data_IF_477777273979
#
_entry.id   IF_477777273979
#
_cell.length_a   1.000
_cell.length_b   1.000
_cell.length_c   1.000
_cell.angle_alpha   90.00
_cell.angle_beta   90.00
_cell.angle_gamma   90.00
#
_symmetry.space_group_name_H-M   'P 1'
#
loop_
_entity.id
_entity.type
_entity.pdbx_description
1 polymer ?
#
# COMPACT_ATOMS: atom_id res chain seq x y z
N UNK A 1 4.49 -23.43 9.40
CA UNK A 1 4.40 -22.63 8.41
C UNK A 1 4.95 -21.63 8.24
N UNK A 2 6.34 -21.44 8.32
CA UNK A 2 7.24 -20.06 8.73
C UNK A 2 7.26 -19.07 7.73
N UNK A 3 7.14 -18.05 7.71
CA UNK A 3 7.11 -16.94 6.38
C UNK A 3 8.60 -17.09 5.45
N UNK A 4 8.57 -17.98 4.67
CA UNK A 4 9.53 -17.88 3.44
C UNK A 4 9.59 -16.56 2.54
N UNK A 5 10.60 -15.88 3.07
CA UNK A 5 11.37 -15.18 2.56
C UNK A 5 10.32 -13.71 3.67
N UNK A 6 11.21 -13.43 4.66
CA UNK A 6 12.03 -12.16 5.07
C UNK A 6 12.97 -11.82 3.75
N UNK A 7 11.88 -10.65 2.48
CA UNK A 7 12.98 -11.25 1.09
C UNK A 7 14.28 -10.31 0.95
N UNK A 8 15.20 -10.79 1.81
CA UNK A 8 16.31 -10.57 1.76
C UNK A 8 17.01 -9.11 2.58
N UNK A 9 16.49 -9.21 3.77
CA UNK A 9 17.09 -8.03 4.70
C UNK A 9 16.06 -6.53 4.68
N UNK A 10 15.23 -6.84 3.65
CA UNK A 10 15.09 -5.48 3.36
C UNK A 10 13.16 -5.50 4.07
N UNK A 11 12.83 -6.64 4.85
CA UNK A 11 11.49 -6.14 5.88
C UNK A 11 12.24 -4.95 6.95
N UNK A 12 11.51 -3.64 7.25
CA UNK A 12 11.71 -3.31 8.85
C UNK A 12 10.83 -3.85 9.68
N UNK A 13 10.49 -3.18 10.60
CA UNK A 13 9.56 -3.70 11.70
C UNK A 13 8.54 -3.00 11.82
N UNK A 14 8.51 -1.62 11.02
CA UNK A 14 7.61 -1.23 11.04
C UNK A 14 6.69 -1.53 9.81
N UNK A 15 7.51 -2.15 9.03
CA UNK A 15 6.50 -2.82 7.71
C UNK A 15 5.68 -3.66 7.57
N UNK A 16 6.40 -4.47 8.45
CA UNK A 16 5.49 -5.84 9.03
C UNK A 16 4.73 -5.66 9.68
N UNK A 17 5.00 -4.35 10.74
CA UNK A 17 3.43 -3.98 11.76
C UNK A 17 2.18 -3.47 10.81
N UNK A 18 2.97 -2.25 9.78
CA UNK A 18 1.27 -1.82 8.98
C UNK A 18 0.91 -3.26 8.46
N UNK A 19 1.30 -4.54 7.81
CA UNK A 19 1.08 -5.36 6.91
C UNK A 19 0.15 -6.21 7.90
N UNK A 20 0.62 -6.00 9.46
CA UNK A 20 -0.43 -6.89 10.59
C UNK A 20 -1.26 -5.76 10.67
N UNK A 21 -1.30 -4.81 10.79
CA UNK A 21 -2.65 -4.08 11.39
C UNK A 21 -3.10 -3.84 9.44
N UNK A 22 -3.08 -3.81 8.49
CA UNK A 22 -4.02 -3.89 7.72
C UNK A 22 -4.81 -5.26 7.73
N UNK A 23 -4.31 -6.26 7.33
CA UNK A 23 -4.38 -7.67 7.67
C UNK A 23 -5.65 -7.70 9.39
N UNK A 24 -5.27 -7.29 9.84
CA UNK A 24 -6.31 -7.66 11.43
C UNK A 24 -7.37 -6.60 10.95
N UNK A 25 -7.27 -5.65 10.26
CA UNK A 25 -8.52 -4.98 10.17
C UNK A 25 -9.62 -4.62 8.53
N UNK A 26 -9.24 -5.83 8.09
CA UNK A 26 -9.93 -6.41 7.23
C UNK A 26 -9.13 -6.45 5.54
N UNK A 27 -7.89 -5.74 5.34
CA UNK A 27 -7.24 -6.64 3.91
C UNK A 27 -7.41 -7.84 4.14
N UNK A 28 -7.29 -8.43 2.82
CA UNK A 28 -7.93 -10.03 1.84
C UNK A 28 -6.36 -9.86 2.00
N UNK A 29 -4.77 -8.96 1.37
CA UNK A 29 -3.88 -9.37 1.53
C UNK A 29 -2.99 -8.42 1.68
N UNK A 30 -1.92 -8.24 1.81
CA UNK A 30 -0.66 -7.12 2.16
C UNK A 30 0.18 -7.76 1.92
N UNK A 31 1.39 -6.78 0.92
CA UNK A 31 3.01 -6.89 0.79
C UNK A 31 3.30 -5.88 0.66
N UNK A 32 4.38 -5.88 1.07
CA UNK A 32 5.92 -5.04 1.36
C UNK A 32 6.36 -4.85 -0.25
N UNK A 33 6.49 -3.66 -0.54
CA UNK A 33 6.72 -3.16 -1.91
C UNK A 33 8.40 -2.06 -1.63
N UNK A 34 9.61 -2.66 -1.80
CA UNK A 34 10.60 -1.71 -1.52
C UNK A 34 12.24 -2.43 -1.48
N UNK A 35 12.94 -1.46 -1.52
CA UNK A 35 14.20 -2.36 -2.36
C UNK A 35 15.53 -2.09 -0.71
N UNK A 36 14.88 -1.69 0.71
CA UNK A 36 15.32 -1.86 1.64
C UNK A 36 16.10 -0.60 2.57
N UNK A 37 15.77 0.70 1.85
CA UNK A 37 15.85 1.81 2.49
C UNK A 37 15.06 2.73 3.37
N UNK A 38 13.31 2.43 3.28
CA UNK A 38 12.06 3.17 3.59
C UNK A 38 11.60 2.32 2.50
N UNK A 39 10.28 1.71 2.46
CA UNK A 39 9.62 0.79 1.80
C UNK A 39 7.72 1.30 1.59
N UNK A 40 7.38 0.74 1.02
CA UNK A 40 6.13 0.92 0.64
C UNK A 40 5.45 -0.37 1.10
N UNK A 41 4.37 -0.41 1.48
CA UNK A 41 3.46 -1.72 1.47
C UNK A 41 2.27 -1.54 0.56
N UNK A 42 1.48 -2.75 -0.11
CA UNK A 42 0.07 -2.32 -0.78
C UNK A 42 -0.66 -3.46 0.23
N UNK A 43 -1.88 -3.24 0.92
CA UNK A 43 -3.04 -3.50 1.30
C UNK A 43 -3.80 -3.36 0.12
N UNK A 44 -4.31 -4.74 -0.28
CA UNK A 44 -5.51 -4.96 -0.96
C UNK A 44 -6.98 -5.17 0.19
N UNK A 45 -8.17 -4.37 -0.17
CA UNK A 45 -9.08 -4.43 0.76
C UNK A 45 -10.52 -4.41 -0.01
N UNK A 46 -12.04 -4.79 0.67
CA UNK A 46 -13.14 -4.29 -0.07
C UNK A 46 -13.66 -3.20 0.13
N UNK A 47 -14.16 -2.76 -0.69
CA UNK A 47 -14.26 -0.92 -1.00
C UNK A 47 -15.18 -0.66 0.53
N UNK A 48 -15.83 -1.56 1.55
CA UNK A 48 -16.53 -1.04 2.51
C UNK A 48 -15.31 -1.33 3.72
N UNK A 49 -14.20 -1.71 3.62
CA UNK A 49 -13.13 -2.31 4.49
C UNK A 49 -11.92 -1.37 4.30
N UNK A 50 -11.72 -0.19 3.85
CA UNK A 50 -11.00 0.44 2.88
C UNK A 50 -10.59 1.54 4.32
N UNK A 51 -11.63 2.12 4.63
CA UNK A 51 -11.25 2.92 6.43
C UNK A 51 -10.82 2.61 7.18
N UNK A 52 -11.33 1.45 7.54
CA UNK A 52 -10.58 0.55 8.79
C UNK A 52 -9.55 0.50 8.23
N UNK A 53 -8.88 -0.13 6.85
CA UNK A 53 -7.55 -0.42 6.87
C UNK A 53 -6.30 0.82 6.71
N UNK A 54 -7.46 2.09 6.44
CA UNK A 54 -6.81 3.60 6.47
C UNK A 54 -6.31 3.77 7.63
N UNK A 55 -7.17 3.82 8.78
CA UNK A 55 -6.96 4.09 9.98
C UNK A 55 -6.15 3.16 10.44
N UNK A 56 -6.28 2.08 10.00
CA UNK A 56 -4.87 0.70 10.74
C UNK A 56 -3.65 1.44 10.56
N UNK A 57 -3.48 1.57 9.19
CA UNK A 57 -1.72 2.06 8.59
C UNK A 57 -1.44 3.19 9.49
N UNK A 58 -2.28 4.27 9.41
CA UNK A 58 -1.86 5.49 9.94
C UNK A 58 -1.91 5.22 11.74
N UNK A 59 -2.45 4.52 12.35
CA UNK A 59 -2.58 4.04 13.44
C UNK A 59 -1.23 3.58 13.96
N UNK A 60 -1.05 2.72 12.97
CA UNK A 60 0.30 1.89 13.32
C UNK A 60 1.88 2.90 12.73
N UNK A 61 1.43 4.58 12.48
CA UNK A 61 2.46 5.49 11.66
C UNK A 61 2.48 5.61 10.50
N UNK A 62 1.99 4.38 9.54
CA UNK A 62 2.39 4.19 8.14
C UNK A 62 1.14 5.86 7.67
N UNK A 63 2.15 6.17 6.39
CA UNK A 63 0.97 6.87 5.40
C UNK A 63 0.36 6.50 4.77
N UNK A 64 -0.85 6.69 4.50
CA UNK A 64 -1.90 5.65 3.71
C UNK A 64 -2.56 6.74 2.25
N UNK A 65 -1.89 6.16 1.27
CA UNK A 65 -3.38 6.37 -0.28
C UNK A 65 -3.78 5.10 -0.67
N UNK A 66 -5.32 5.81 -0.96
CA UNK A 66 -6.27 4.79 -1.77
C UNK A 66 -5.73 4.63 -3.30
N UNK A 67 -5.62 3.88 -3.96
CA UNK A 67 -5.36 3.32 -5.45
C UNK A 67 -6.29 2.80 -5.95
N UNK A 68 -7.56 2.77 -6.92
CA UNK A 68 -8.10 2.14 -7.48
C UNK A 68 -6.97 1.00 -8.66
N UNK A 69 -7.28 -0.04 -8.73
CA UNK A 69 -6.80 -0.76 -9.79
C UNK A 69 -7.20 -0.10 -11.40
N UNK A 70 -6.08 -0.60 -12.18
CA UNK A 70 -6.72 0.22 -13.64
C UNK A 70 -6.08 -0.74 -14.53
N UNK A 71 -6.72 -1.30 -15.56
CA UNK A 71 -6.40 -1.95 -16.68
C UNK A 71 -5.35 -0.92 -17.98
N UNK A 72 -5.45 0.09 -17.49
CA UNK A 72 -4.85 0.93 -18.49
C UNK A 72 -3.86 1.33 -18.39
N UNK A 73 -3.04 1.40 -19.22
CA UNK A 73 -1.97 2.18 -18.97
C UNK A 73 -1.11 3.10 -18.92
N UNK A 74 0.07 3.62 -19.94
CA UNK A 74 0.32 4.83 -19.90
C UNK A 74 -0.53 5.86 -21.00
N UNK A 75 -1.13 6.73 -20.19
CA UNK A 75 -2.09 7.59 -21.06
C UNK A 75 -1.56 9.52 -21.35
N UNK A 76 -1.05 10.23 -22.40
CA UNK A 76 -1.06 10.99 -22.65
C UNK A 76 -2.07 12.43 -22.28
N UNK A 77 -2.53 13.17 -22.06
CA UNK A 77 -3.00 14.69 -21.90
C UNK A 77 -2.57 15.53 -22.52
N UNK A 78 -2.84 16.01 -23.68
CA UNK A 78 -2.68 17.70 -23.66
C UNK A 78 -3.07 18.24 -23.10
N UNK A 79 -2.30 19.37 -22.31
CA UNK A 79 -2.83 20.62 -21.78
C UNK A 79 -2.55 21.17 -22.52
N UNK A 80 -3.58 22.15 -23.01
CA UNK A 80 -3.77 23.43 -23.71
C UNK A 80 -3.35 24.46 -23.00
N UNK A 81 -2.07 25.31 -23.34
CA UNK A 81 -1.77 26.24 -22.68
C UNK A 81 -2.71 26.82 -23.16
N UNK A 82 -3.34 27.96 -22.27
CA UNK A 82 -3.75 29.46 -22.68
C UNK A 82 -4.61 29.85 -23.96
N UNK A 83 -6.03 29.54 -23.55
CA UNK A 83 -6.81 30.90 -24.63
C UNK A 83 -6.42 32.38 -24.34
N UNK A 84 -5.65 32.70 -25.08
CA UNK A 84 -4.89 34.36 -25.51
C UNK A 84 -5.72 35.02 -26.37
#
# INVERSE_FOLDING_TARGET
NQGLLSAIGVSTIELDDLIYAARRDGAIGAKLTGAGGGGCMIALAEAEKLSNVEKAIRSARGQSMRVNLTDEGVKTRKIKDGDS
#
